data_IF_095341822957
#
_entry.id   IF_095341822957
#
_cell.length_a   1.000
_cell.length_b   1.000
_cell.length_c   1.000
_cell.angle_alpha   90.00
_cell.angle_beta   90.00
_cell.angle_gamma   90.00
#
_symmetry.space_group_name_H-M   'P 1'
#
loop_
_entity.id
_entity.type
_entity.pdbx_description
1 polymer ?
#
# COMPACT_ATOMS: atom_id res chain seq x y z
N UNK A 1 -11.92 0.03 -14.47
CA UNK A 1 -11.56 1.10 -13.41
C UNK A 1 -11.47 0.29 -12.08
N UNK A 2 -11.02 0.98 -11.10
CA UNK A 2 -10.59 0.90 -10.07
C UNK A 2 -11.98 1.26 -9.39
N UNK A 3 -12.13 0.62 -8.23
CA UNK A 3 -13.73 0.13 -7.65
C UNK A 3 -13.48 0.52 -6.47
N UNK A 4 -12.18 0.16 -5.98
CA UNK A 4 -11.90 0.38 -4.29
C UNK A 4 -10.39 -0.63 -3.94
N UNK A 5 -9.38 0.07 -3.03
CA UNK A 5 -8.31 -0.53 -2.72
C UNK A 5 -8.09 -0.11 -1.26
N UNK A 6 -7.53 -1.65 -0.53
CA UNK A 6 -6.97 -1.53 0.87
C UNK A 6 -5.99 -2.30 1.32
N UNK A 7 -5.05 -2.36 2.33
CA UNK A 7 -3.95 -2.21 2.87
C UNK A 7 -4.60 -2.97 4.39
N UNK A 8 -3.77 -4.01 4.74
CA UNK A 8 -4.21 -4.58 6.20
C UNK A 8 -2.92 -4.78 6.56
N UNK A 9 -2.72 -4.85 7.92
CA UNK A 9 -1.77 -4.82 8.72
C UNK A 9 -0.41 -5.71 8.54
N UNK A 10 -0.75 -6.81 7.74
CA UNK A 10 -0.19 -7.95 7.10
C UNK A 10 0.87 -7.75 6.03
N UNK A 11 0.60 -6.61 5.50
CA UNK A 11 1.05 -5.91 4.15
C UNK A 11 0.43 -6.36 2.97
N UNK A 12 -0.72 -7.30 3.22
CA UNK A 12 -1.38 -7.03 1.94
C UNK A 12 -2.48 -6.10 1.19
N UNK A 13 -1.97 -5.88 -0.18
CA UNK A 13 -2.55 -5.43 -0.78
C UNK A 13 -3.89 -5.82 -1.89
N UNK A 14 -4.96 -5.28 -1.88
CA UNK A 14 -5.94 -5.46 -2.81
C UNK A 14 -6.41 -4.65 -3.36
N UNK A 15 -6.68 -4.87 -4.80
CA UNK A 15 -7.09 -3.42 -5.88
C UNK A 15 -8.48 -3.99 -6.74
N UNK A 16 -9.65 -3.79 -5.95
CA UNK A 16 -10.60 -4.34 -6.60
C UNK A 16 -10.99 -3.38 -8.13
N UNK A 17 -10.88 -4.37 -9.15
CA UNK A 17 -11.16 -3.41 -10.80
C UNK A 17 -12.51 -3.96 -10.88
N UNK A 18 -13.18 -3.40 -11.80
CA UNK A 18 -14.69 -4.17 -13.07
C UNK A 18 -14.75 -4.97 -12.60
N UNK A 19 -14.04 -5.79 -13.05
CA UNK A 19 -13.57 -7.77 -13.34
C UNK A 19 -12.88 -8.38 -13.12
N UNK A 20 -11.99 -7.52 -11.88
CA UNK A 20 -10.52 -8.31 -11.97
C UNK A 20 -10.26 -7.45 -10.33
N UNK A 21 -9.45 -8.47 -9.47
CA UNK A 21 -8.71 -8.31 -8.58
C UNK A 21 -7.38 -8.34 -8.40
N UNK A 22 -6.00 -7.33 -8.40
CA UNK A 22 -5.17 -7.52 -8.02
C UNK A 22 -4.69 -8.28 -6.59
N UNK A 23 -3.78 -8.79 -6.35
CA UNK A 23 -3.73 -9.20 -4.99
C UNK A 23 -2.00 -9.50 -5.05
N UNK A 24 -1.69 -8.43 -3.95
CA UNK A 24 0.11 -8.16 -3.75
C UNK A 24 0.08 -8.82 -2.73
N UNK A 25 0.81 -9.92 -2.60
CA UNK A 25 1.54 -10.55 -0.91
C UNK A 25 2.53 -9.77 -0.56
N UNK A 26 2.92 -9.58 1.03
CA UNK A 26 4.29 -9.29 1.49
C UNK A 26 5.31 -10.44 0.57
N UNK A 27 6.16 -9.74 0.48
CA UNK A 27 7.64 -10.63 0.18
C UNK A 27 8.24 -10.25 1.31
N UNK A 28 9.03 -11.92 1.43
CA UNK A 28 9.98 -11.96 3.12
C UNK A 28 11.14 -11.45 2.85
N UNK A 29 11.59 -10.95 1.60
CA UNK A 29 13.07 -10.18 1.25
C UNK A 29 13.14 -8.69 0.67
N UNK A 30 11.82 -8.52 0.27
CA UNK A 30 11.73 -7.17 -0.40
C UNK A 30 10.72 -6.70 -0.49
N UNK A 31 10.26 -5.26 -0.36
CA UNK A 31 9.36 -3.70 -0.30
C UNK A 31 8.68 -4.41 -1.60
N UNK A 32 7.39 -5.01 -1.21
CA UNK A 32 6.48 -5.31 -2.31
C UNK A 32 5.41 -4.50 -2.77
N UNK A 33 5.15 -3.51 -2.13
CA UNK A 33 4.20 -2.60 -3.03
C UNK A 33 4.50 -1.01 -2.04
N UNK A 34 4.76 -0.23 -2.85
CA UNK A 34 4.06 1.14 -2.06
C UNK A 34 3.61 2.12 -2.81
N UNK A 35 2.78 3.17 -1.79
CA UNK A 35 2.28 4.20 -1.94
C UNK A 35 2.73 5.77 -1.73
N UNK A 36 2.41 6.45 -2.48
CA UNK A 36 3.04 7.64 -2.46
C UNK A 36 1.83 9.08 -2.84
N UNK A 37 0.77 9.92 -1.74
CA UNK A 37 -0.31 10.20 -1.95
C UNK A 37 0.58 11.50 -2.04
N UNK A 38 -0.91 11.75 -3.13
CA UNK A 38 -0.51 13.86 -3.59
C UNK A 38 0.60 14.60 -2.33
N UNK A 39 -0.21 14.88 -1.43
CA UNK A 39 0.16 15.34 -0.03
C UNK A 39 1.44 14.98 0.71
N UNK A 40 2.11 13.86 -0.04
CA UNK A 40 3.25 13.94 0.58
C UNK A 40 3.47 12.65 1.75
N UNK A 41 1.86 12.15 1.80
CA UNK A 41 2.10 10.78 2.31
C UNK A 41 2.54 9.70 2.17
N UNK A 42 3.15 8.70 2.53
CA UNK A 42 4.04 7.35 1.92
C UNK A 42 3.44 6.22 2.99
N UNK A 43 3.17 5.18 2.31
CA UNK A 43 2.90 3.77 2.91
C UNK A 43 3.60 3.23 2.30
N UNK A 44 4.54 2.09 2.49
CA UNK A 44 5.50 1.04 2.35
C UNK A 44 5.55 0.01 2.87
N UNK A 45 4.92 -1.46 2.23
CA UNK A 45 5.47 -2.43 2.63
C UNK A 45 6.73 -3.16 2.36
N UNK A 46 7.40 -2.97 4.01
CA UNK A 46 8.23 -3.64 4.22
C UNK A 46 8.71 -5.20 3.84
N UNK A 47 10.31 -6.17 3.38
CA UNK A 47 9.98 -7.38 3.96
C UNK A 47 9.27 -7.45 4.84
N UNK A 48 8.43 -9.43 4.81
CA UNK A 48 7.94 -9.81 6.13
C UNK A 48 6.35 -9.19 6.03
N UNK A 49 5.92 -7.52 5.73
CA UNK A 49 4.81 -7.40 5.88
C UNK A 49 4.27 -6.29 6.81
N UNK A 50 5.28 -5.68 7.40
CA UNK A 50 5.04 -4.55 8.18
C UNK A 50 4.76 -3.15 7.18
N UNK A 51 4.07 -2.53 7.88
CA UNK A 51 3.80 -1.13 6.87
C UNK A 51 4.32 -0.63 8.00
N UNK A 52 5.39 0.59 7.09
CA UNK A 52 6.26 1.76 7.28
C UNK A 52 4.73 2.90 6.68
N UNK A 53 4.65 4.11 7.63
CA UNK A 53 3.65 5.24 7.37
C UNK A 53 3.99 6.36 7.95
N UNK A 54 4.25 7.28 6.57
CA UNK A 54 4.01 8.55 6.96
C UNK A 54 2.94 9.06 6.45
N UNK A 55 2.47 10.38 7.77
CA UNK A 55 1.41 11.32 7.09
C UNK A 55 2.25 12.51 6.62
N UNK A 56 1.40 13.22 5.60
CA UNK A 56 1.66 14.73 5.22
C UNK A 56 2.10 15.17 6.55
N UNK A 57 3.01 16.16 6.07
CA UNK A 57 3.30 17.44 7.05
C UNK A 57 1.87 18.04 6.73
N UNK A 58 0.95 18.72 7.90
CA UNK A 58 -0.08 20.05 7.63
C UNK A 58 0.96 20.85 7.29
N UNK A 59 1.22 22.16 6.47
CA UNK A 59 2.31 22.84 5.96
C UNK A 59 3.17 23.91 6.97
N UNK A 60 4.36 23.65 7.02
CA UNK A 60 5.21 24.64 7.80
C UNK A 60 5.22 25.85 7.33
#
# INVERSE_FOLDING_TARGET
>A
MVQAAAANESGLLLIEFDDAVLRVEPDENYEAWSFAGPDGDKVICLPGGELAVWAAQPGS
#
